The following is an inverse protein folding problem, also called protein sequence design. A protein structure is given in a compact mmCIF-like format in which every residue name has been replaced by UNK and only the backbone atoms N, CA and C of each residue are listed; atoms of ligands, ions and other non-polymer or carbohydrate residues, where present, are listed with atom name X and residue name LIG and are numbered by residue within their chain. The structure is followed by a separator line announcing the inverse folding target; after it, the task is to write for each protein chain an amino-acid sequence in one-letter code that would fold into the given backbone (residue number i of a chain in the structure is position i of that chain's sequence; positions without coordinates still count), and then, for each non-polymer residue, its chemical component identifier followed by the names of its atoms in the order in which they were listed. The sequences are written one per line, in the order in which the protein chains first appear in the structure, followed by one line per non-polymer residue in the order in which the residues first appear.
data_IF_652644013895
#
_entry.id   IF_652644013895
#
_cell.length_a   1.000
_cell.length_b   1.000
_cell.length_c   1.000
_cell.angle_alpha   90.00
_cell.angle_beta   90.00
_cell.angle_gamma   90.00
#
_symmetry.space_group_name_H-M   'P 1'
#
loop_
_entity.id
_entity.type
_entity.pdbx_description
1 polymer ?
#
# COMPACT_ATOMS: atom_id res chain seq x y z
N UNK A 1 -58.15 19.49 -46.68
CA UNK A 1 -58.14 18.81 -45.28
C UNK A 1 -56.34 17.83 -44.92
N UNK A 2 -56.16 18.24 -44.28
CA UNK A 2 -55.24 17.76 -43.05
C UNK A 2 -54.87 16.34 -43.41
N UNK A 3 -53.27 15.77 -43.73
CA UNK A 3 -53.21 14.43 -42.60
C UNK A 3 -51.73 15.09 -42.39
N UNK A 4 -51.48 15.56 -40.93
CA UNK A 4 -49.84 14.64 -40.87
C UNK A 4 -49.30 13.66 -39.81
N UNK A 5 -48.08 13.65 -40.98
CA UNK A 5 -47.75 12.41 -40.81
C UNK A 5 -46.72 12.74 -39.58
N UNK A 6 -46.85 12.29 -38.17
CA UNK A 6 -46.10 12.27 -37.16
C UNK A 6 -44.27 11.24 -37.40
N UNK A 7 -43.49 11.79 -37.15
CA UNK A 7 -42.09 11.27 -37.13
C UNK A 7 -41.87 11.07 -35.28
N UNK A 8 -42.08 9.35 -35.71
CA UNK A 8 -41.67 8.84 -34.10
C UNK A 8 -40.34 8.54 -33.20
N UNK A 9 -40.16 9.64 -33.21
CA UNK A 9 -38.52 9.44 -32.66
C UNK A 9 -38.52 8.34 -31.43
N UNK A 10 -38.60 7.01 -31.79
CA UNK A 10 -37.90 6.03 -30.36
C UNK A 10 -36.82 5.71 -29.90
N UNK A 11 -37.12 6.59 -28.84
CA UNK A 11 -36.49 6.57 -27.65
C UNK A 11 -36.01 5.46 -27.02
N UNK A 12 -34.38 4.96 -27.43
CA UNK A 12 -34.08 3.79 -26.28
C UNK A 12 -33.69 4.45 -25.09
N UNK A 13 -34.58 3.90 -23.97
CA UNK A 13 -33.97 3.92 -23.02
C UNK A 13 -32.57 2.79 -22.65
N UNK A 14 -31.78 2.82 -22.74
CA UNK A 14 -30.42 1.96 -22.28
C UNK A 14 -30.65 1.87 -20.71
N UNK A 15 -31.46 0.42 -20.02
CA UNK A 15 -31.16 0.20 -18.57
C UNK A 15 -30.02 -0.08 -18.26
N UNK A 16 -29.47 0.93 -17.34
CA UNK A 16 -28.23 0.74 -16.75
C UNK A 16 -28.64 -0.07 -15.54
N UNK A 17 -28.45 -0.95 -15.62
CA UNK A 17 -28.42 -1.90 -14.39
C UNK A 17 -27.05 -1.85 -13.90
N UNK A 18 -27.30 -1.27 -11.98
CA UNK A 18 -26.59 -0.77 -11.52
C UNK A 18 -25.99 -2.59 -10.48
N UNK A 19 -25.10 -2.87 -11.11
CA UNK A 19 -24.27 -4.21 -10.27
C UNK A 19 -24.09 -3.64 -8.80
N UNK A 20 -24.39 -4.40 -7.80
CA UNK A 20 -24.68 -4.28 -6.40
C UNK A 20 -22.98 -4.25 -6.17
N UNK A 21 -22.45 -3.16 -5.02
CA UNK A 21 -20.85 -3.49 -5.00
C UNK A 21 -20.85 -4.30 -3.79
N UNK A 22 -20.38 -5.38 -4.10
CA UNK A 22 -19.91 -6.30 -3.19
C UNK A 22 -18.59 -5.74 -2.41
N UNK A 23 -19.02 -5.98 -1.07
CA UNK A 23 -17.90 -5.44 -0.28
C UNK A 23 -17.75 -6.55 -0.22
N UNK A 24 -15.98 -6.54 -0.51
CA UNK A 24 -14.73 -7.34 -0.44
C UNK A 24 -14.56 -6.92 1.51
N UNK A 25 -15.04 -8.19 2.11
CA UNK A 25 -14.62 -7.93 3.40
C UNK A 25 -13.08 -7.95 3.41
N UNK A 26 -12.72 -7.02 3.92
CA UNK A 26 -10.89 -6.87 4.49
C UNK A 26 -11.41 -7.22 6.08
N UNK A 27 -10.92 -8.33 5.83
CA UNK A 27 -10.37 -9.15 7.25
C UNK A 27 -9.26 -9.10 7.91
N UNK A 28 -8.71 -9.24 9.01
CA UNK A 28 -7.62 -8.82 9.69
C UNK A 28 -6.14 -9.74 9.31
N UNK A 29 -6.71 -11.02 8.58
CA UNK A 29 -5.53 -11.34 7.68
C UNK A 29 -4.96 -10.73 6.26
N UNK A 30 -5.92 -10.02 5.94
CA UNK A 30 -5.71 -9.27 4.74
C UNK A 30 -4.89 -8.19 5.10
N UNK A 31 -5.20 -7.54 6.16
CA UNK A 31 -4.57 -6.51 6.84
C UNK A 31 -3.35 -6.79 7.24
N UNK A 32 -2.77 -7.83 7.63
CA UNK A 32 -1.48 -8.28 8.05
C UNK A 32 -0.43 -8.63 7.31
N UNK A 33 -1.08 -9.29 6.44
CA UNK A 33 -0.31 -9.52 4.96
C UNK A 33 -0.09 -8.06 4.08
N UNK A 34 -0.70 -7.25 3.99
CA UNK A 34 -0.64 -5.78 3.68
C UNK A 34 0.62 -5.14 4.24
N UNK A 35 0.13 -5.08 5.43
CA UNK A 35 1.55 -4.79 6.41
C UNK A 35 3.03 -5.66 6.32
N UNK A 36 3.10 -6.67 6.52
CA UNK A 36 3.76 -7.48 6.20
C UNK A 36 4.59 -7.38 5.08
N UNK A 37 4.37 -6.88 3.78
CA UNK A 37 4.47 -6.55 2.57
C UNK A 37 5.46 -5.50 2.79
N UNK A 38 5.16 -4.51 2.99
CA UNK A 38 5.46 -2.89 3.57
C UNK A 38 6.74 -3.27 4.46
N UNK A 39 7.26 -3.67 5.37
CA UNK A 39 7.85 -4.57 6.34
C UNK A 39 8.91 -4.94 5.75
N UNK A 40 8.72 -6.18 5.00
CA UNK A 40 9.69 -6.13 3.78
C UNK A 40 10.42 -5.59 2.72
N UNK A 41 9.35 -4.65 2.45
CA UNK A 41 10.07 -3.68 1.87
C UNK A 41 11.25 -2.27 2.11
N UNK A 42 10.69 -2.32 3.59
CA UNK A 42 11.08 -1.01 4.57
C UNK A 42 12.49 -1.82 4.67
N UNK A 43 12.34 -3.29 5.62
CA UNK A 43 13.90 -3.60 5.95
C UNK A 43 14.65 -3.83 5.09
N UNK A 44 14.02 -4.45 3.78
CA UNK A 44 15.42 -4.51 2.64
C UNK A 44 15.98 -2.91 1.95
N UNK A 45 15.50 -2.01 2.47
CA UNK A 45 15.23 -0.62 2.12
C UNK A 45 16.33 -0.01 2.63
N UNK A 46 16.23 -0.55 4.16
CA UNK A 46 17.27 0.08 5.46
C UNK A 46 18.31 -0.75 5.12
N UNK A 47 18.34 -1.54 4.87
CA UNK A 47 19.77 -2.66 5.20
C UNK A 47 20.20 -2.24 3.52
N UNK A 48 19.60 -2.31 2.65
CA UNK A 48 20.45 -1.78 1.13
C UNK A 48 21.29 -0.42 1.63
N UNK A 49 20.50 0.41 2.43
CA UNK A 49 20.55 1.52 2.72
C UNK A 49 22.18 1.49 3.14
N UNK A 50 21.97 0.65 4.67
CA UNK A 50 23.34 0.76 5.59
C UNK A 50 24.55 -0.08 5.01
N UNK A 51 24.09 -0.94 4.20
CA UNK A 51 25.26 -1.33 3.19
C UNK A 51 26.09 -0.58 2.48
N UNK A 52 24.94 0.57 1.73
CA UNK A 52 26.03 1.51 0.66
C UNK A 52 26.48 3.06 1.20
N UNK A 53 26.21 3.06 2.46
CA UNK A 53 25.83 4.59 3.04
C UNK A 53 26.81 4.44 3.81
N UNK A 54 28.23 5.14 4.60
CA UNK A 54 28.41 5.01 6.05
C UNK A 54 27.71 6.43 6.90
N UNK A 55 28.15 6.26 8.60
CA UNK A 55 27.80 7.48 9.38
C UNK A 55 28.49 8.84 8.84
N UNK A 56 30.01 8.65 8.41
CA UNK A 56 30.42 9.58 7.41
C UNK A 56 29.68 10.13 6.38
N UNK A 57 29.12 9.40 5.23
CA UNK A 57 28.29 10.06 4.43
C UNK A 57 27.34 11.15 5.31
N UNK A 58 26.39 10.40 5.92
CA UNK A 58 25.57 11.40 6.57
C UNK A 58 25.86 12.54 7.21
N UNK A 59 27.00 12.19 7.49
CA UNK A 59 28.16 13.75 8.93
C UNK A 59 28.06 14.78 7.44
N UNK A 60 29.31 14.09 6.23
CA UNK A 60 29.28 14.81 5.03
C UNK A 60 28.20 15.58 4.10
N UNK A 61 26.81 15.14 4.35
CA UNK A 61 25.75 15.88 4.18
C UNK A 61 24.92 16.67 4.97
N UNK A 62 25.14 16.54 6.06
CA UNK A 62 24.59 17.70 6.68
C UNK A 62 23.78 17.08 8.18
N UNK A 63 24.31 15.89 8.10
CA UNK A 63 23.06 15.55 8.89
C UNK A 63 23.88 15.40 10.45
N UNK A 64 22.85 15.89 11.31
CA UNK A 64 23.51 15.90 12.93
C UNK A 64 23.69 14.32 13.49
N UNK A 65 24.36 14.37 14.34
CA UNK A 65 24.26 12.82 15.45
C UNK A 65 23.51 13.21 16.20
N UNK A 66 22.66 12.10 16.77
CA UNK A 66 22.54 10.27 16.51
C UNK A 66 21.98 10.23 14.87
N UNK A 67 21.94 10.88 13.89
CA UNK A 67 21.21 10.24 12.68
C UNK A 67 21.23 9.28 11.94
N UNK A 68 22.98 8.47 11.99
CA UNK A 68 22.70 7.36 11.58
C UNK A 68 22.13 5.87 12.22
N UNK A 69 23.28 6.59 13.77
CA UNK A 69 22.33 5.18 14.96
C UNK A 69 20.77 4.95 14.74
N UNK A 70 20.36 6.32 14.21
CA UNK A 70 18.43 5.72 14.57
C UNK A 70 18.25 5.45 12.96
N UNK A 71 19.08 5.81 12.19
CA UNK A 71 19.06 4.72 10.78
C UNK A 71 18.67 3.08 11.09
N UNK A 72 20.22 2.77 12.10
CA UNK A 72 19.89 1.62 12.72
C UNK A 72 19.39 1.06 13.17
N UNK A 73 18.95 1.40 14.12
CA UNK A 73 17.94 1.58 14.73
C UNK A 73 16.65 0.70 14.12
N UNK A 74 16.33 2.00 13.12
CA UNK A 74 14.77 1.71 12.47
C UNK A 74 15.83 0.37 11.74
N UNK A 75 16.36 0.19 11.12
CA UNK A 75 16.74 -0.85 10.17
C UNK A 75 16.73 -1.84 11.20
N UNK A 76 17.07 -2.38 12.52
CA UNK A 76 16.15 -3.28 13.41
C UNK A 76 15.02 -3.51 13.23
N UNK A 77 14.69 -2.61 13.65
CA UNK A 77 12.99 -2.22 14.02
C UNK A 77 11.98 -3.02 12.78
N UNK A 78 12.12 -3.02 11.67
CA UNK A 78 11.41 -3.30 10.51
C UNK A 78 11.70 -4.72 10.35
N UNK A 79 13.13 -5.01 10.63
CA UNK A 79 13.29 -6.73 10.64
C UNK A 79 12.61 -7.48 11.72
N UNK A 80 12.20 -6.66 12.88
CA UNK A 80 11.82 -7.16 13.61
C UNK A 80 9.96 -6.70 13.63
N UNK A 81 9.45 -6.45 13.01
CA UNK A 81 8.34 -6.33 12.46
C UNK A 81 7.99 -7.06 11.38
N UNK A 82 9.06 -7.37 10.29
CA UNK A 82 8.12 -8.79 9.27
C UNK A 82 8.24 -10.03 10.88
N UNK A 83 9.34 -10.35 11.37
CA UNK A 83 9.33 -11.63 11.97
C UNK A 83 7.54 -11.91 13.00
N UNK A 84 7.25 -10.29 13.55
CA UNK A 84 6.11 -10.09 14.44
C UNK A 84 5.11 -10.32 13.25
N UNK A 85 5.06 -10.09 12.75
CA UNK A 85 4.23 -9.92 11.56
C UNK A 85 3.89 -11.51 10.75
N UNK A 86 5.25 -12.14 10.40
CA UNK A 86 5.10 -13.06 10.30
C UNK A 86 4.78 -14.87 11.29
N UNK A 87 5.29 -14.15 12.79
CA UNK A 87 4.51 -14.98 13.34
C UNK A 87 2.99 -15.15 13.71
N UNK A 88 2.48 -13.39 13.98
CA UNK A 88 0.75 -12.80 13.73
C UNK A 88 0.68 -13.79 13.23
N UNK A 89 0.42 -14.13 11.63
CA UNK A 89 -0.24 -14.96 10.75
C UNK A 89 -0.02 -16.41 10.63
N UNK A 90 1.13 -16.96 11.17
CA UNK A 90 1.16 -18.21 11.36
C UNK A 90 0.55 -18.78 12.23
N UNK A 91 0.17 -18.17 13.73
CA UNK A 91 -1.04 -17.95 14.62
C UNK A 91 -2.10 -17.66 14.47
N UNK A 92 -2.63 -17.59 13.64
CA UNK A 92 -3.91 -17.67 13.11
C UNK A 92 -4.35 -18.84 12.60
#
# INVERSE_FOLDING_TARGET
MKVSRCVLFGAAVAVVHSRPAVKRAINDATILNYALTLEHLEATFYQQGLQNYTHEDFLNAGFPDPFYSNLEQVASDEQNHVEFLTGALTGM
#
